data_IF_271432904424
#
_entry.id   IF_271432904424
#
_cell.length_a   1.000
_cell.length_b   1.000
_cell.length_c   1.000
_cell.angle_alpha   90.00
_cell.angle_beta   90.00
_cell.angle_gamma   90.00
#
_symmetry.space_group_name_H-M   'P 1'
#
loop_
_entity.id
_entity.type
_entity.pdbx_description
1 polymer ?
#
# COMPACT_ATOMS: atom_id res chain seq x y z
N UNK A 1 24.67 1.57 -6.67
CA UNK A 1 24.16 1.50 -5.73
C UNK A 1 23.02 2.54 -5.10
N UNK A 2 21.79 2.10 -5.47
CA UNK A 2 20.93 3.73 -5.71
C UNK A 2 20.48 3.63 -3.56
N UNK A 3 21.00 4.97 -3.24
CA UNK A 3 20.33 5.09 -2.15
C UNK A 3 18.95 5.59 -1.93
N UNK A 4 18.03 4.81 -1.44
CA UNK A 4 16.49 5.51 -1.79
C UNK A 4 16.52 6.08 -0.39
N UNK A 5 15.96 7.53 -0.50
CA UNK A 5 15.77 8.06 0.51
C UNK A 5 14.57 8.15 1.74
N UNK A 6 14.62 7.71 2.84
CA UNK A 6 14.08 7.48 3.79
C UNK A 6 13.53 8.33 4.45
N UNK A 7 11.74 8.72 3.65
CA UNK A 7 11.03 9.98 4.33
C UNK A 7 10.67 9.78 5.57
N UNK A 8 11.24 10.12 6.42
CA UNK A 8 10.37 10.29 7.99
C UNK A 8 9.45 11.11 8.10
N UNK A 9 8.17 9.97 8.51
CA UNK A 9 6.75 10.39 8.52
C UNK A 9 6.18 10.47 9.85
N UNK A 10 6.63 11.35 10.70
CA UNK A 10 6.33 11.32 12.40
C UNK A 10 5.03 11.25 12.53
N UNK A 11 4.61 9.89 13.16
CA UNK A 11 3.10 10.13 14.55
C UNK A 11 3.65 8.35 15.12
N UNK A 12 3.99 8.30 16.50
CA UNK A 12 3.96 6.70 16.71
C UNK A 12 2.82 6.23 17.78
N UNK A 13 1.57 6.31 17.22
CA UNK A 13 0.28 5.45 17.93
C UNK A 13 -0.21 4.25 16.44
N UNK A 14 0.38 3.33 16.01
CA UNK A 14 -0.05 1.81 15.99
C UNK A 14 1.26 1.09 15.80
N UNK A 15 0.83 -0.33 16.87
CA UNK A 15 1.64 -1.54 16.19
C UNK A 15 1.06 -2.15 14.93
N UNK A 16 0.62 -1.27 14.15
CA UNK A 16 -0.19 -1.54 12.80
C UNK A 16 1.04 -0.94 11.69
N UNK A 17 1.93 -1.77 11.06
CA UNK A 17 2.98 -1.48 10.53
C UNK A 17 1.56 -1.26 8.91
N UNK A 18 1.77 0.14 8.41
CA UNK A 18 1.10 0.43 6.87
C UNK A 18 1.48 -0.61 5.83
N UNK A 19 0.36 -1.14 4.72
CA UNK A 19 0.67 -1.34 3.68
C UNK A 19 1.82 -0.26 3.13
N UNK A 20 2.93 -1.06 2.52
CA UNK A 20 4.32 -0.22 1.69
C UNK A 20 5.57 -0.35 2.05
N UNK A 21 5.10 -0.68 3.87
CA UNK A 21 6.48 -1.01 5.31
C UNK A 21 6.79 -2.00 5.82
N UNK A 22 7.50 -2.53 5.70
CA UNK A 22 8.06 -3.14 6.75
C UNK A 22 9.14 -2.59 7.57
N UNK A 23 9.43 -3.59 8.59
CA UNK A 23 10.15 -3.35 9.50
C UNK A 23 11.00 -4.18 9.46
N UNK A 24 12.91 -3.77 9.61
CA UNK A 24 14.00 -4.29 9.29
C UNK A 24 14.86 -3.69 10.54
N UNK A 25 15.03 -4.63 11.58
CA UNK A 25 16.36 -4.51 12.01
C UNK A 25 16.16 -3.18 13.25
N UNK A 26 14.75 -3.09 13.89
CA UNK A 26 13.67 -2.09 14.28
C UNK A 26 13.43 -0.90 13.82
N UNK A 27 13.54 -0.41 12.52
CA UNK A 27 13.50 0.61 11.64
C UNK A 27 11.79 0.29 10.31
N UNK A 28 11.65 1.31 10.08
CA UNK A 28 10.54 1.19 9.30
C UNK A 28 11.00 1.20 7.98
N UNK A 29 11.25 0.54 6.68
CA UNK A 29 12.18 0.49 5.13
C UNK A 29 10.32 0.52 4.09
N UNK A 30 10.85 1.63 3.46
CA UNK A 30 9.92 1.36 2.09
C UNK A 30 9.51 0.16 1.80
N UNK A 31 8.78 -0.80 1.46
CA UNK A 31 8.53 -1.94 0.76
C UNK A 31 8.59 -1.39 -0.76
N UNK A 32 9.29 -1.44 -1.90
CA UNK A 32 9.06 -1.04 -2.96
C UNK A 32 8.36 -1.85 -3.78
N UNK A 33 7.75 -3.74 -3.58
CA UNK A 33 6.80 -4.10 -4.33
C UNK A 33 5.19 -3.47 -3.89
N UNK A 34 5.29 -3.41 -2.54
CA UNK A 34 3.98 -3.21 -2.35
C UNK A 34 3.69 -1.19 -2.69
N UNK A 35 4.74 -0.74 -2.46
CA UNK A 35 4.73 0.82 -2.76
C UNK A 35 4.30 0.95 -4.56
N UNK A 36 4.70 -0.04 -5.52
CA UNK A 36 4.89 -0.36 -6.56
C UNK A 36 3.16 -0.19 -6.93
N UNK A 37 2.39 -1.73 -5.82
CA UNK A 37 0.87 -1.87 -5.72
C UNK A 37 0.25 -0.76 -5.31
N UNK A 38 0.74 0.10 -4.26
CA UNK A 38 -0.06 1.20 -3.76
C UNK A 38 -0.01 2.41 -4.67
N UNK A 39 0.57 2.50 -5.66
CA UNK A 39 1.06 3.31 -7.12
C UNK A 39 -0.21 2.81 -8.39
N UNK A 40 -0.26 1.44 -8.50
CA UNK A 40 -1.18 0.65 -9.48
C UNK A 40 -2.82 1.26 -9.34
N UNK A 41 -3.10 0.59 -7.61
CA UNK A 41 -4.11 0.91 -6.97
C UNK A 41 -4.60 2.84 -6.97
N UNK A 42 -3.56 3.62 -7.01
CA UNK A 42 -4.00 5.34 -7.18
C UNK A 42 -4.58 5.70 -8.98
N UNK A 43 -3.66 4.79 -9.56
CA UNK A 43 -3.52 4.92 -11.35
C UNK A 43 -4.81 4.30 -11.56
N UNK A 44 -5.46 3.17 -10.82
CA UNK A 44 -6.79 2.60 -11.36
C UNK A 44 -7.49 3.63 -10.44
N UNK A 45 -7.43 4.02 -9.11
CA UNK A 45 -8.81 4.80 -8.94
C UNK A 45 -9.00 6.08 -10.16
N UNK A 46 -8.12 6.56 -10.46
CA UNK A 46 -7.84 7.77 -11.10
C UNK A 46 -8.06 7.53 -12.78
N UNK A 47 -7.94 6.32 -13.25
CA UNK A 47 -8.79 5.17 -14.95
C UNK A 47 -10.72 5.47 -14.14
N UNK A 48 -10.87 5.85 -13.00
CA UNK A 48 -12.14 5.48 -12.77
C UNK A 48 -12.85 4.08 -11.98
N UNK A 49 -12.04 3.21 -11.93
CA UNK A 49 -11.65 1.52 -11.70
C UNK A 49 -12.94 1.94 -9.76
N UNK A 50 -13.41 1.02 -10.00
CA UNK A 50 -14.45 0.96 -8.52
C UNK A 50 -13.67 -0.22 -7.40
N UNK A 51 -13.56 0.10 -6.26
CA UNK A 51 -13.15 -0.88 -4.98
C UNK A 51 -12.50 -2.21 -5.46
N UNK A 52 -14.18 -2.66 -5.69
CA UNK A 52 -13.51 -4.10 -6.04
C UNK A 52 -13.51 -4.39 -7.54
N UNK A 53 -13.21 -3.45 -8.38
CA UNK A 53 -12.50 -4.01 -9.99
C UNK A 53 -11.04 -3.77 -9.76
N UNK A 54 -10.56 -2.79 -8.89
CA UNK A 54 -9.22 -2.97 -8.26
C UNK A 54 -8.68 -3.81 -7.43
N UNK A 55 -9.75 -4.29 -6.81
CA UNK A 55 -9.41 -6.09 -5.88
C UNK A 55 -9.00 -6.95 -6.82
N UNK A 56 -10.26 -6.89 -7.88
CA UNK A 56 -10.47 -7.91 -8.46
C UNK A 56 -9.08 -8.69 -9.15
N UNK A 57 -8.67 -7.06 -9.73
CA UNK A 57 -7.80 -6.66 -11.03
C UNK A 57 -6.16 -7.26 -10.04
N UNK A 58 -6.33 -6.87 -8.59
CA UNK A 58 -5.42 -7.45 -8.09
C UNK A 58 -4.75 -9.05 -7.54
N UNK A 59 -6.11 -9.33 -7.27
CA UNK A 59 -6.30 -11.13 -7.10
C UNK A 59 -5.75 -11.62 -8.41
N UNK A 60 -6.67 -11.19 -9.55
CA UNK A 60 -6.15 -11.64 -11.16
C UNK A 60 -4.18 -11.75 -11.15
N UNK A 61 -3.80 -10.50 -10.99
CA UNK A 61 -2.36 -10.23 -11.05
C UNK A 61 -1.87 -11.33 -9.56
N UNK A 62 -2.22 -12.27 -9.06
CA UNK A 62 -1.75 -12.95 -7.89
C UNK A 62 -0.77 -12.39 -6.95
N UNK A 63 -1.38 -10.74 -6.88
CA UNK A 63 -0.42 -10.29 -5.58
C UNK A 63 -1.50 -10.42 -4.36
N UNK A 64 -0.84 -11.19 -3.75
CA UNK A 64 -1.41 -11.31 -2.48
C UNK A 64 -1.14 -10.40 -1.26
N UNK A 65 -1.89 -10.09 -0.30
CA UNK A 65 -2.22 -9.16 0.95
C UNK A 65 -0.63 -9.29 1.55
N UNK A 66 -0.01 -8.64 2.34
CA UNK A 66 0.75 -9.13 3.69
C UNK A 66 0.71 -9.94 4.24
N UNK A 67 -0.16 -10.60 4.80
CA UNK A 67 -0.87 -11.75 5.19
C UNK A 67 -1.44 -12.71 4.75
N UNK A 68 -1.11 -12.87 3.05
CA UNK A 68 -1.44 -14.00 2.35
C UNK A 68 -2.89 -13.84 1.90
N UNK A 69 -3.80 -13.18 2.49
CA UNK A 69 -5.33 -13.15 2.40
C UNK A 69 -5.64 -12.68 0.79
N UNK A 70 -6.61 -12.61 0.66
CA UNK A 70 -7.12 -11.61 -0.48
C UNK A 70 -7.63 -10.25 -0.25
N UNK A 71 -7.37 -9.44 -1.33
CA UNK A 71 -7.74 -7.90 -1.36
C UNK A 71 -9.04 -7.73 -0.77
N UNK A 72 -9.27 -7.05 0.33
CA UNK A 72 -10.52 -6.63 0.30
C UNK A 72 -10.38 -5.41 0.02
N UNK A 73 -11.80 -4.65 -0.46
CA UNK A 73 -12.04 -3.66 -0.74
C UNK A 73 -12.08 -2.35 0.02
N UNK A 74 -11.87 -2.74 1.70
CA UNK A 74 -12.25 -2.18 2.66
C UNK A 74 -10.37 -1.54 2.77
N UNK A 75 -9.38 -2.63 2.36
CA UNK A 75 -8.26 -2.77 2.85
C UNK A 75 -7.67 -1.38 1.57
N UNK A 76 -8.36 -1.71 0.55
CA UNK A 76 -7.97 -0.75 -0.73
C UNK A 76 -8.61 0.38 -0.60
N UNK A 77 -9.56 0.70 0.71
CA UNK A 77 -10.26 1.92 0.84
C UNK A 77 -9.62 2.50 1.33
N UNK A 78 -8.64 2.24 2.48
CA UNK A 78 -7.95 2.51 3.73
C UNK A 78 -6.89 3.22 3.12
N UNK A 79 -6.43 2.28 1.94
CA UNK A 79 -5.22 2.88 1.26
C UNK A 79 -5.37 4.28 0.89
N UNK A 80 -6.17 3.94 -0.31
CA UNK A 80 -6.45 5.29 -1.26
C UNK A 80 -7.16 6.64 -0.03
N UNK A 81 -7.84 6.09 0.80
CA UNK A 81 -8.25 7.40 1.83
C UNK A 81 -6.85 7.93 2.58
N UNK A 82 -6.02 7.40 3.01
CA UNK A 82 -4.80 7.60 3.69
C UNK A 82 -3.98 8.32 2.41
N UNK A 83 -3.95 8.00 1.36
CA UNK A 83 -2.71 8.35 0.02
C UNK A 83 -3.93 9.35 -0.67
N UNK A 84 -5.22 9.94 -0.49
CA UNK A 84 -5.78 10.61 -1.05
C UNK A 84 -6.08 12.44 -0.17
N UNK A 85 -5.90 11.91 1.43
CA UNK A 85 -5.81 12.59 2.77
C UNK A 85 -4.94 13.60 3.18
N UNK A 86 -3.97 12.43 2.76
CA UNK A 86 -2.27 13.22 3.37
C UNK A 86 -1.50 13.91 2.04
N UNK A 87 -1.85 13.98 0.85
CA UNK A 87 -1.62 14.40 -0.18
C UNK A 87 -2.06 15.95 -0.68
#
# INVERSE_FOLDING_TARGET
>A
MQENEITKTSNPKSNCLKYGERKVQGLIVPHFEEQKIIQKILGLKNQGYSLRKIAKFLLEKNIKSKRGGQWDKSVIGDILKRELEEG
#
